data_IF_793101926604
#
_entry.id   IF_793101926604
#
_cell.length_a   1.000
_cell.length_b   1.000
_cell.length_c   1.000
_cell.angle_alpha   90.00
_cell.angle_beta   90.00
_cell.angle_gamma   90.00
#
_symmetry.space_group_name_H-M   'P 1'
#
loop_
_entity.id
_entity.type
_entity.pdbx_description
1 polymer ?
#
# COMPACT_ATOMS: atom_id res chain seq x y z
N UNK A 1 19.05 -14.60 -5.50
CA UNK A 1 18.89 -15.03 -6.21
C UNK A 1 18.93 -14.35 -7.56
N UNK A 2 18.58 -14.57 -8.93
CA UNK A 2 18.62 -13.59 -9.83
C UNK A 2 17.39 -12.92 -10.60
N UNK A 3 17.27 -12.04 -10.67
CA UNK A 3 15.99 -11.44 -11.25
C UNK A 3 16.39 -10.59 -12.76
N UNK A 4 15.78 -11.06 -13.79
CA UNK A 4 15.72 -10.02 -14.56
C UNK A 4 14.68 -9.58 -15.09
N UNK A 5 14.87 -8.22 -15.40
CA UNK A 5 13.19 -7.70 -15.85
C UNK A 5 13.87 -7.07 -17.68
N UNK A 6 13.00 -7.86 -18.60
CA UNK A 6 13.20 -7.57 -19.86
C UNK A 6 12.10 -6.41 -21.20
N UNK A 7 12.62 -5.46 -21.37
CA UNK A 7 11.75 -4.42 -21.78
C UNK A 7 12.02 -4.41 -23.35
N UNK A 8 11.65 -4.11 -24.38
CA UNK A 8 11.34 -3.55 -25.64
C UNK A 8 11.76 -2.05 -25.07
N UNK A 9 12.42 -1.08 -26.08
CA UNK A 9 12.78 0.08 -26.07
C UNK A 9 10.60 0.90 -25.60
N UNK A 10 10.92 2.05 -24.92
CA UNK A 10 9.97 2.83 -24.46
C UNK A 10 8.69 2.15 -24.16
N UNK A 11 8.70 0.92 -23.59
CA UNK A 11 7.74 0.18 -23.50
C UNK A 11 7.31 0.70 -22.05
N UNK A 12 5.62 1.21 -22.46
CA UNK A 12 4.97 1.77 -21.52
C UNK A 12 5.28 1.08 -19.96
N UNK A 13 4.83 0.11 -19.88
CA UNK A 13 4.51 -0.53 -18.72
C UNK A 13 6.01 -0.99 -18.28
N UNK A 14 6.90 -0.73 -18.76
CA UNK A 14 8.08 -1.38 -17.52
C UNK A 14 8.25 -0.02 -16.66
N UNK A 15 8.40 0.73 -16.70
CA UNK A 15 8.08 1.41 -15.33
C UNK A 15 7.33 1.01 -14.30
N UNK A 16 6.34 0.43 -15.09
CA UNK A 16 5.08 -0.27 -13.21
C UNK A 16 5.70 -1.92 -13.04
N UNK A 17 6.19 -2.66 -14.09
CA UNK A 17 7.09 -3.66 -13.62
C UNK A 17 7.81 -3.39 -12.58
N UNK A 18 8.97 -2.55 -13.13
CA UNK A 18 9.90 -1.93 -12.29
C UNK A 18 9.30 -1.69 -10.07
N UNK A 19 8.69 -0.67 -10.43
CA UNK A 19 8.19 -0.18 -9.35
C UNK A 19 7.36 -1.61 -8.58
N UNK A 20 6.49 -2.32 -9.10
CA UNK A 20 5.32 -2.97 -8.39
C UNK A 20 6.95 -4.80 -7.99
N UNK A 21 8.22 -4.76 -8.62
CA UNK A 21 9.50 -5.18 -7.95
C UNK A 21 10.25 -4.55 -7.04
N UNK A 22 10.11 -3.47 -7.03
CA UNK A 22 10.29 -2.45 -6.18
C UNK A 22 9.66 -3.02 -4.70
N UNK A 23 8.40 -2.91 -4.71
CA UNK A 23 7.46 -3.17 -3.59
C UNK A 23 7.70 -4.83 -2.98
N UNK A 24 7.39 -5.93 -4.01
CA UNK A 24 7.80 -7.24 -3.96
C UNK A 24 9.73 -7.94 -3.31
N UNK A 25 10.42 -6.72 -3.50
CA UNK A 25 11.59 -6.75 -2.78
C UNK A 25 11.83 -5.87 -1.66
N UNK A 26 10.96 -5.24 -1.05
CA UNK A 26 11.62 -4.35 -0.17
C UNK A 26 11.90 -5.43 0.99
N UNK A 27 12.73 -5.14 1.38
CA UNK A 27 13.54 -5.72 2.82
C UNK A 27 14.49 -6.98 2.13
N UNK A 28 14.57 -7.40 0.41
CA UNK A 28 15.27 -8.24 0.43
C UNK A 28 16.68 -8.15 -0.32
N UNK A 29 17.41 -8.01 0.88
CA UNK A 29 19.31 -8.29 0.31
C UNK A 29 19.70 -9.37 -1.08
N UNK A 30 18.74 -10.54 -0.76
CA UNK A 30 19.37 -11.64 -0.95
C UNK A 30 18.90 -11.80 -2.68
N UNK A 31 18.59 -10.35 -3.33
CA UNK A 31 17.91 -10.46 -4.87
C UNK A 31 18.93 -9.52 -5.18
N UNK A 32 19.23 -9.87 -6.73
CA UNK A 32 20.06 -9.28 -7.64
C UNK A 32 18.69 -8.96 -8.82
N UNK A 33 18.77 -7.20 -8.71
CA UNK A 33 17.82 -6.87 -9.90
C UNK A 33 18.47 -6.75 -11.07
N UNK A 34 18.55 -6.78 -12.30
CA UNK A 34 19.11 -6.41 -13.54
C UNK A 34 17.87 -5.96 -14.36
N UNK A 35 18.10 -4.71 -15.32
CA UNK A 35 16.96 -4.32 -16.41
C UNK A 35 17.78 -4.69 -17.93
N UNK A 36 17.17 -5.13 -18.64
CA UNK A 36 17.84 -5.08 -20.05
C UNK A 36 16.91 -4.91 -21.41
N UNK A 37 17.13 -3.42 -22.27
CA UNK A 37 16.08 -3.73 -23.23
C UNK A 37 17.07 -4.74 -24.26
N UNK A 38 15.86 -5.16 -25.08
CA UNK A 38 15.67 -6.29 -25.93
C UNK A 38 14.94 -5.23 -27.10
N UNK A 39 15.69 -5.52 -28.22
CA UNK A 39 15.34 -4.09 -29.55
C UNK A 39 15.03 -5.19 -30.86
N UNK A 40 15.55 -6.26 -30.65
CA UNK A 40 15.44 -7.17 -31.98
C UNK A 40 14.57 -8.99 -31.41
N UNK A 41 14.24 -9.50 -32.21
CA UNK A 41 13.50 -10.90 -32.01
C UNK A 41 14.55 -11.65 -31.73
N UNK A 42 15.70 -11.80 -32.58
CA UNK A 42 16.28 -13.32 -32.11
C UNK A 42 17.18 -12.61 -30.38
N UNK A 43 17.25 -11.64 -29.99
CA UNK A 43 17.34 -11.31 -28.32
C UNK A 43 15.92 -11.58 -27.53
N UNK A 44 15.06 -11.30 -27.88
CA UNK A 44 14.07 -12.13 -27.40
C UNK A 44 14.01 -13.51 -27.39
N UNK A 45 14.28 -14.40 -28.46
CA UNK A 45 14.61 -15.65 -28.67
C UNK A 45 15.14 -16.11 -27.41
N UNK A 46 16.74 -15.15 -27.49
CA UNK A 46 17.74 -16.08 -26.58
C UNK A 46 17.52 -15.51 -25.25
N UNK A 47 16.86 -14.41 -24.80
CA UNK A 47 16.57 -14.21 -23.17
C UNK A 47 15.23 -15.10 -22.83
N UNK A 48 14.16 -15.78 -23.94
CA UNK A 48 13.32 -16.17 -23.30
C UNK A 48 12.05 -15.27 -22.74
N UNK A 49 12.19 -13.96 -23.74
CA UNK A 49 11.01 -12.50 -23.69
C UNK A 49 9.56 -12.93 -24.12
N UNK A 50 8.91 -13.30 -23.52
CA UNK A 50 7.40 -13.66 -23.85
C UNK A 50 6.40 -12.36 -24.38
N UNK A 51 6.76 -11.39 -24.90
CA UNK A 51 6.73 -9.87 -24.69
C UNK A 51 7.42 -8.88 -23.55
N UNK A 52 7.12 -7.84 -24.12
CA UNK A 52 7.54 -6.52 -22.80
C UNK A 52 6.27 -6.30 -21.63
N UNK A 53 6.49 -5.94 -20.87
CA UNK A 53 7.82 -6.37 -20.49
C UNK A 53 7.85 -7.65 -19.67
N UNK A 54 8.97 -8.46 -19.76
CA UNK A 54 9.25 -10.14 -19.05
C UNK A 54 9.85 -9.73 -17.87
N UNK A 55 9.37 -10.46 -16.83
CA UNK A 55 10.30 -11.06 -15.69
C UNK A 55 10.91 -12.18 -15.94
N UNK A 56 12.27 -12.25 -15.52
CA UNK A 56 12.59 -14.01 -15.25
C UNK A 56 13.43 -13.70 -14.06
N UNK A 57 13.41 -15.54 -13.58
CA UNK A 57 13.76 -15.54 -12.31
C UNK A 57 14.27 -16.82 -12.20
N UNK A 58 16.00 -16.27 -12.21
CA UNK A 58 16.65 -17.59 -12.75
C UNK A 58 16.68 -17.94 -14.20
N UNK A 59 16.94 -17.11 -14.91
CA UNK A 59 16.42 -17.25 -16.22
C UNK A 59 15.84 -18.11 -16.84
N UNK A 60 14.20 -17.97 -16.19
CA UNK A 60 12.96 -18.46 -16.32
C UNK A 60 11.80 -17.61 -16.29
N UNK A 61 11.38 -17.27 -17.34
CA UNK A 61 10.17 -16.73 -16.98
C UNK A 61 8.84 -17.30 -16.39
N UNK A 62 8.57 -17.34 -15.27
CA UNK A 62 7.36 -17.58 -14.65
C UNK A 62 6.25 -17.69 -14.67
N UNK A 63 5.58 -16.43 -15.74
CA UNK A 63 4.62 -16.45 -16.32
C UNK A 63 4.62 -17.05 -17.48
N UNK A 64 5.02 -17.30 -18.01
CA UNK A 64 4.67 -18.22 -19.44
C UNK A 64 3.63 -19.09 -19.38
N UNK A 65 2.94 -19.74 -20.32
CA UNK A 65 2.47 -20.66 -20.79
C UNK A 65 2.99 -21.57 -21.21
N UNK A 66 2.91 -22.87 -21.06
CA UNK A 66 3.74 -24.30 -21.96
C UNK A 66 3.41 -23.65 -23.66
N UNK A 67 4.63 -23.21 -24.34
CA UNK A 67 4.48 -22.90 -25.52
C UNK A 67 4.67 -21.73 -26.27
N UNK A 68 4.38 -20.54 -25.16
CA UNK A 68 4.20 -19.14 -25.39
C UNK A 68 5.35 -18.93 -26.50
N UNK A 69 5.40 -18.16 -27.25
CA UNK A 69 6.78 -17.86 -28.28
C UNK A 69 7.15 -16.83 -27.69
N UNK A 70 8.35 -16.96 -28.01
CA UNK A 70 9.01 -16.01 -27.58
C UNK A 70 8.86 -14.30 -28.33
N UNK A 71 8.46 -12.82 -27.95
CA UNK A 71 8.22 -11.92 -28.93
C UNK A 71 8.33 -10.71 -28.59
N UNK A 72 8.12 -9.41 -29.21
CA UNK A 72 8.81 -7.72 -28.67
C UNK A 72 7.40 -7.38 -28.38
N UNK A 73 5.54 -8.08 -28.58
CA UNK A 73 4.62 -7.63 -28.44
C UNK A 73 4.67 -7.09 -26.94
N UNK A 74 3.83 -5.90 -26.71
CA UNK A 74 3.24 -6.19 -25.77
C UNK A 74 2.18 -7.28 -24.43
N UNK A 75 2.79 -7.61 -23.46
CA UNK A 75 2.78 -8.64 -22.60
C UNK A 75 1.44 -8.40 -21.82
N UNK A 76 0.74 -8.88 -22.03
CA UNK A 76 -0.72 -9.12 -20.49
C UNK A 76 -0.90 -10.17 -19.83
N UNK A 77 -0.57 -9.64 -18.38
CA UNK A 77 -0.69 -10.34 -16.99
C UNK A 77 -2.19 -10.41 -16.86
N UNK A 78 -2.90 -11.63 -16.92
CA UNK A 78 -4.05 -11.81 -16.25
C UNK A 78 -3.69 -11.97 -14.24
N UNK A 79 -4.39 -11.48 -13.45
CA UNK A 79 -4.74 -11.40 -11.75
C UNK A 79 -5.53 -12.59 -11.96
N UNK A 80 -5.24 -13.45 -10.72
CA UNK A 80 -6.52 -13.90 -10.57
C UNK A 80 -8.16 -13.79 -9.69
N UNK A 81 -8.12 -12.61 -10.24
CA UNK A 81 -9.67 -12.35 -10.04
C UNK A 81 -10.30 -11.73 -11.73
N UNK A 82 -9.34 -12.53 -12.65
CA UNK A 82 -9.77 -11.95 -14.47
C UNK A 82 -9.26 -11.09 -14.99
N UNK A 83 -8.66 -9.96 -14.18
CA UNK A 83 -8.36 -8.51 -14.81
C UNK A 83 -7.04 -8.61 -15.43
N UNK A 84 -6.83 -7.75 -16.45
CA UNK A 84 -6.03 -7.75 -17.35
C UNK A 84 -5.06 -6.67 -17.16
N UNK A 85 -4.08 -6.72 -17.27
CA UNK A 85 -3.29 -6.03 -16.84
C UNK A 85 -1.49 -5.77 -17.76
N UNK A 86 -0.83 -4.97 -17.90
CA UNK A 86 0.37 -4.81 -18.44
C UNK A 86 1.50 -4.78 -17.71
N UNK A 87 1.61 -5.96 -16.49
CA UNK A 87 2.26 -5.69 -15.52
C UNK A 87 1.56 -7.16 -14.43
N UNK A 88 2.17 -7.58 -13.84
CA UNK A 88 1.96 -8.94 -13.02
C UNK A 88 1.70 -7.79 -11.73
N UNK A 89 1.31 -8.42 -10.59
CA UNK A 89 0.81 -7.70 -9.58
C UNK A 89 1.95 -7.88 -8.29
N UNK A 90 1.86 -6.99 -7.73
CA UNK A 90 2.79 -6.76 -6.17
C UNK A 90 2.91 -8.63 -5.97
N UNK A 91 1.70 -9.14 -5.21
CA UNK A 91 1.30 -10.50 -4.85
C UNK A 91 1.64 -11.72 -6.14
N UNK A 92 1.70 -11.43 -7.40
CA UNK A 92 2.14 -12.35 -7.91
C UNK A 92 3.51 -12.21 -8.21
N UNK A 93 4.29 -11.32 -8.15
CA UNK A 93 5.68 -11.52 -7.89
C UNK A 93 6.47 -11.76 -6.42
N UNK A 94 5.39 -11.22 -5.34
CA UNK A 94 6.38 -12.03 -4.39
C UNK A 94 5.99 -13.63 -4.20
N UNK A 95 5.29 -14.36 -4.73
CA UNK A 95 4.36 -15.69 -5.00
C UNK A 95 5.63 -16.28 -5.64
N UNK A 96 6.14 -15.96 -6.59
CA UNK A 96 7.37 -16.39 -7.89
C UNK A 96 8.94 -16.16 -7.25
N UNK A 97 8.78 -14.63 -6.18
CA UNK A 97 9.99 -14.55 -5.69
C UNK A 97 10.08 -15.13 -4.36
N UNK A 98 9.07 -16.02 -3.93
CA UNK A 98 9.21 -17.09 -2.70
C UNK A 98 9.71 -16.15 -1.54
N UNK A 99 9.01 -14.99 -1.67
CA UNK A 99 8.40 -14.10 -0.42
C UNK A 99 8.00 -14.52 0.34
N UNK A 100 7.96 -14.74 1.25
CA UNK A 100 6.91 -15.51 2.23
C UNK A 100 5.09 -14.19 2.51
N UNK A 101 3.92 -14.92 2.24
CA UNK A 101 2.62 -14.92 2.18
C UNK A 101 2.64 -13.69 3.05
N UNK A 102 2.47 -12.55 2.80
CA UNK A 102 1.90 -11.62 3.72
C UNK A 102 0.72 -12.37 4.65
N UNK A 103 0.70 -12.44 6.23
CA UNK A 103 0.16 -13.36 7.08
C UNK A 103 -1.47 -12.45 6.75
N UNK A 104 -2.06 -13.21 7.97
CA UNK A 104 -3.69 -13.44 7.32
C UNK A 104 -3.63 -11.58 8.35
N UNK A 105 -3.16 -10.92 9.04
CA UNK A 105 -2.66 -9.79 8.98
C UNK A 105 -3.22 -8.93 8.22
N UNK A 106 -2.06 -8.85 7.44
CA UNK A 106 -1.45 -8.02 6.21
C UNK A 106 -3.03 -8.33 4.91
N UNK A 107 -3.45 -9.20 4.97
CA UNK A 107 -4.91 -9.13 4.29
C UNK A 107 -5.64 -8.90 4.72
N UNK A 108 -5.95 -8.37 6.18
CA UNK A 108 -6.69 -8.19 6.88
C UNK A 108 -7.23 -6.37 6.83
N UNK A 109 -5.64 -5.86 6.70
CA UNK A 109 -5.86 -4.50 6.87
C UNK A 109 -5.73 -3.65 5.50
N UNK A 110 -5.28 -4.63 4.47
CA UNK A 110 -5.13 -3.87 3.03
C UNK A 110 -6.10 -4.56 1.71
N UNK A 111 -6.10 -3.94 0.85
CA UNK A 111 -6.80 -4.06 -0.79
C UNK A 111 -7.02 -5.48 -1.03
N UNK A 112 -6.96 -6.53 -0.88
CA UNK A 112 -6.48 -7.39 -0.66
C UNK A 112 -5.13 -8.07 -1.00
N UNK A 113 -3.83 -7.38 -0.54
CA UNK A 113 -2.45 -7.74 -0.59
C UNK A 113 -2.27 -6.87 -1.61
N UNK A 114 -2.99 -5.67 -2.36
CA UNK A 114 -2.32 -5.21 -3.62
C UNK A 114 -1.45 -4.00 -3.06
N UNK A 115 -1.12 -3.69 -1.82
CA UNK A 115 -0.87 -2.56 -1.13
C UNK A 115 -1.83 -1.44 -1.55
N UNK A 116 -0.98 -0.19 -0.94
CA UNK A 116 -1.62 1.31 -0.83
C UNK A 116 -1.28 2.18 -1.52
N UNK A 117 -0.22 2.07 -2.33
CA UNK A 117 0.53 2.76 -3.48
C UNK A 117 -0.15 2.66 -4.50
N UNK A 118 -0.88 4.13 -5.04
CA UNK A 118 -1.29 4.25 -6.24
C UNK A 118 -0.50 4.14 -7.38
N UNK A 119 -0.50 2.93 -8.59
CA UNK A 119 0.45 3.51 -10.07
C UNK A 119 0.65 4.67 -10.45
N UNK A 120 1.33 5.03 -11.50
CA UNK A 120 2.10 6.17 -11.32
C UNK A 120 1.08 6.63 -12.71
N UNK A 121 0.49 5.86 -13.24
CA UNK A 121 -0.43 6.07 -14.64
C UNK A 121 -1.29 6.92 -14.55
N UNK A 122 -1.85 7.54 -15.44
CA UNK A 122 -3.15 8.35 -15.59
C UNK A 122 -2.86 9.51 -13.90
N UNK A 123 -1.79 10.09 -13.80
CA UNK A 123 -1.88 10.50 -12.21
C UNK A 123 -2.91 9.89 -10.95
N UNK A 124 -2.68 8.89 -10.95
CA UNK A 124 -2.87 8.11 -10.13
C UNK A 124 -2.02 8.29 -8.72
N UNK A 125 -1.22 8.35 -8.66
CA UNK A 125 -0.17 8.50 -7.80
C UNK A 125 0.45 10.06 -7.32
N UNK A 126 0.04 10.71 -8.30
CA UNK A 126 0.30 12.10 -7.90
C UNK A 126 -0.43 12.73 -7.13
N UNK A 127 -1.87 12.48 -7.56
CA UNK A 127 -3.28 12.91 -7.04
C UNK A 127 -3.03 12.42 -5.41
N UNK A 128 -2.86 11.22 -5.06
CA UNK A 128 -2.46 10.15 -3.80
C UNK A 128 -1.83 11.19 -2.79
N UNK A 129 -0.93 11.34 -3.86
CA UNK A 129 0.57 11.84 -2.60
C UNK A 129 0.06 13.21 -2.23
N UNK A 130 -0.34 14.06 -3.22
CA UNK A 130 -1.34 14.89 -3.07
C UNK A 130 -2.14 15.25 -1.66
N UNK A 131 -2.80 14.54 -1.96
CA UNK A 131 -3.89 14.20 -0.95
C UNK A 131 -3.28 13.91 0.56
N UNK A 132 -2.46 12.82 0.48
CA UNK A 132 -2.02 12.65 1.71
C UNK A 132 -0.75 13.40 2.32
N UNK A 133 -0.18 14.24 1.23
CA UNK A 133 0.69 15.14 2.05
C UNK A 133 -0.69 16.85 1.89
N UNK A 134 -1.72 16.75 1.60
CA UNK A 134 -2.57 17.70 2.06
C UNK A 134 -3.13 17.80 3.52
N UNK A 135 -3.51 16.45 3.57
CA UNK A 135 -3.89 15.67 4.89
C UNK A 135 -2.71 15.82 6.01
N UNK A 136 -1.20 15.40 5.76
CA UNK A 136 -0.41 15.70 6.92
C UNK A 136 0.29 16.90 7.54
N UNK A 137 -0.10 18.25 6.55
CA UNK A 137 -0.04 19.56 6.38
C UNK A 137 -1.04 20.29 7.02
N UNK A 138 -1.90 20.17 6.69
CA UNK A 138 -3.10 20.80 6.80
C UNK A 138 -4.38 20.41 7.47
N UNK A 139 -4.19 19.17 7.83
CA UNK A 139 -5.64 18.14 8.85
C UNK A 139 -6.92 18.13 7.67
N UNK A 140 -6.41 18.27 6.79
CA UNK A 140 -7.72 18.32 5.40
C UNK A 140 -7.43 18.00 3.72
N UNK A 141 -8.93 17.45 3.47
CA UNK A 141 -8.33 17.46 2.29
C UNK A 141 -7.98 18.48 1.34
N UNK A 142 -7.07 18.16 -0.27
CA UNK A 142 -6.55 19.23 -0.54
C UNK A 142 -7.74 20.01 -1.79
N UNK A 143 -7.25 21.20 -1.63
CA UNK A 143 -8.03 22.65 -2.33
C UNK A 143 -8.44 21.81 -4.01
N UNK A 144 -9.67 21.80 -4.82
CA UNK A 144 -10.01 21.64 -6.10
C UNK A 144 -8.98 22.04 -7.07
N UNK A 145 -8.22 23.14 -6.70
CA UNK A 145 -7.18 23.93 -7.66
C UNK A 145 -5.74 22.83 -7.59
N UNK A 146 -5.45 22.49 -6.48
CA UNK A 146 -4.32 21.76 -5.69
C UNK A 146 -4.41 20.14 -6.73
N UNK A 147 -5.69 19.90 -6.35
CA UNK A 147 -6.08 17.93 -7.09
C UNK A 147 -5.76 18.36 -8.17
N UNK A 148 -6.29 19.46 -9.63
CA UNK A 148 -6.31 20.21 -10.50
C UNK A 148 -4.65 19.62 -11.27
N UNK A 149 -4.15 20.96 -10.29
CA UNK A 149 -2.61 20.90 -10.61
C UNK A 149 -1.67 19.43 -10.22
N UNK A 150 -2.03 18.59 -9.59
CA UNK A 150 -1.37 17.31 -9.32
C UNK A 150 -1.80 16.35 -10.95
N UNK A 151 -2.95 16.74 -11.38
CA UNK A 151 -3.42 15.88 -12.30
C UNK A 151 -3.52 16.37 -13.95
N UNK A 152 -3.01 17.89 -14.22
CA UNK A 152 -3.09 18.40 -15.03
C UNK A 152 -1.79 17.91 -15.99
N UNK A 153 -0.80 17.55 -15.46
CA UNK A 153 0.23 16.81 -16.04
C UNK A 153 0.81 15.53 -16.88
N UNK A 154 -0.30 15.07 -16.90
CA UNK A 154 -1.55 13.74 -17.47
C UNK A 154 -2.32 13.84 -18.28
N UNK A 155 -2.76 14.69 -17.97
CA UNK A 155 -3.83 15.49 -19.11
C UNK A 155 -5.55 14.45 -19.23
N UNK A 156 -5.35 14.67 -17.40
CA UNK A 156 -6.35 14.12 -17.06
C UNK A 156 -7.23 14.85 -16.32
N UNK A 157 -8.68 14.84 -15.96
CA UNK A 157 -9.47 15.87 -14.52
C UNK A 157 -9.45 15.12 -13.43
N UNK A 158 -8.87 16.03 -12.37
CA UNK A 158 -8.84 15.81 -10.87
C UNK A 158 -9.70 14.46 -10.48
N UNK A 159 -11.14 14.53 -10.56
CA UNK A 159 -12.08 14.33 -10.72
C UNK A 159 -12.58 12.45 -11.12
N UNK A 160 -11.85 12.60 -12.18
CA UNK A 160 -11.57 10.97 -13.09
C UNK A 160 -10.72 10.64 -12.25
N UNK A 161 -9.55 10.80 -12.03
CA UNK A 161 -8.27 10.55 -10.86
C UNK A 161 -8.99 9.90 -9.54
N UNK A 162 -9.94 10.96 -8.60
CA UNK A 162 -10.46 10.41 -7.56
C UNK A 162 -11.43 9.19 -7.81
N UNK A 163 -12.32 9.32 -8.80
CA UNK A 163 -13.19 8.36 -8.93
C UNK A 163 -12.41 6.77 -9.40
N UNK A 164 -11.90 7.12 -9.81
CA UNK A 164 -10.54 5.53 -10.12
C UNK A 164 -10.08 5.19 -8.68
N UNK A 165 -9.35 6.38 -8.05
CA UNK A 165 -9.24 6.37 -6.65
C UNK A 165 -9.65 5.30 -5.60
N UNK A 166 -11.12 5.87 -5.54
CA UNK A 166 -11.92 5.45 -5.28
C UNK A 166 -12.84 3.88 -5.17
N UNK A 167 -12.72 3.90 -6.92
CA UNK A 167 -13.52 2.66 -7.14
C UNK A 167 -12.12 1.37 -7.32
N UNK A 168 -10.79 1.65 -6.56
CA UNK A 168 -10.18 1.09 -6.36
C UNK A 168 -9.32 0.94 -5.10
N UNK A 169 -10.10 1.30 -4.30
CA UNK A 169 -9.80 1.30 -1.99
C UNK A 169 -8.26 2.14 -2.11
N UNK A 170 -8.10 3.10 -2.97
CA UNK A 170 -7.12 4.23 -2.30
C UNK A 170 -7.43 5.05 -1.37
N UNK A 171 -9.18 5.58 -1.56
CA UNK A 171 -9.47 6.61 -0.63
C UNK A 171 -11.06 6.22 -1.15
N UNK A 172 -11.68 7.02 -0.15
CA UNK A 172 -13.40 6.81 -0.14
C UNK A 172 -13.70 8.01 -0.68
N UNK A 173 -15.03 8.12 -1.09
CA UNK A 173 -15.53 9.61 -1.46
C UNK A 173 -17.14 9.54 -1.14
N UNK A 174 -17.85 10.89 -0.58
CA UNK A 174 -19.15 10.80 -0.07
C UNK A 174 -19.86 10.88 -1.17
N UNK A 175 -21.25 10.80 -0.36
CA UNK A 175 -22.10 10.90 -1.75
C UNK A 175 -22.17 11.99 -3.12
N UNK A 176 -21.27 13.29 -2.45
CA UNK A 176 -21.39 14.12 -3.07
C UNK A 176 -19.61 14.43 -3.95
N UNK A 177 -18.86 13.06 -4.27
CA UNK A 177 -17.88 13.56 -4.96
C UNK A 177 -16.40 13.51 -3.50
N UNK A 178 -16.38 14.06 -2.39
CA UNK A 178 -15.49 14.71 -1.52
C UNK A 178 -14.98 13.97 -1.17
N UNK A 179 -13.55 14.06 -0.54
CA UNK A 179 -12.98 12.89 -0.04
C UNK A 179 -13.27 12.52 1.51
N UNK A 180 -13.67 11.37 1.60
CA UNK A 180 -14.16 11.02 3.24
C UNK A 180 -12.90 10.17 3.93
N UNK A 181 -12.41 9.02 3.53
CA UNK A 181 -11.02 8.99 3.95
C UNK A 181 -9.68 8.64 2.65
N UNK A 182 -8.56 8.83 3.07
CA UNK A 182 -7.52 8.66 2.32
C UNK A 182 -7.15 8.30 2.84
N UNK A 183 -6.76 6.35 3.11
CA UNK A 183 -5.71 5.94 3.70
C UNK A 183 -4.30 6.11 4.13
N UNK A 184 -3.60 6.75 5.03
CA UNK A 184 -4.02 5.94 6.68
C UNK A 184 -5.12 7.46 7.27
N UNK A 185 -5.69 8.64 6.23
CA UNK A 185 -6.61 9.78 7.09
C UNK A 185 -8.01 9.27 7.07
N UNK A 186 -8.57 10.27 7.63
CA UNK A 186 -9.93 10.42 7.97
C UNK A 186 -10.43 11.93 7.79
N UNK A 187 -11.06 11.80 6.75
CA UNK A 187 -11.92 13.88 6.79
C UNK A 187 -12.58 13.75 7.90
N UNK A 188 -13.12 13.08 8.65
CA UNK A 188 -13.96 13.51 9.68
C UNK A 188 -13.11 12.54 11.09
N UNK A 189 -13.43 13.05 12.35
CA UNK A 189 -12.99 12.91 13.91
C UNK A 189 -13.18 11.54 14.10
N UNK A 190 -12.07 10.95 14.49
CA UNK A 190 -11.89 9.53 15.05
C UNK A 190 -11.74 9.28 16.60
N UNK A 191 -11.63 8.00 17.15
CA UNK A 191 -10.96 7.89 17.97
C UNK A 191 -9.42 7.94 18.16
N UNK A 192 -8.91 8.22 16.36
CA UNK A 192 -8.00 8.12 16.63
C UNK A 192 -6.95 9.40 16.23
N UNK A 193 -6.48 9.86 16.78
CA UNK A 193 -6.11 11.18 16.66
C UNK A 193 -4.41 11.02 16.58
N UNK A 194 -3.95 11.76 15.68
CA UNK A 194 -2.07 11.83 15.37
C UNK A 194 -1.60 13.00 15.41
N UNK A 195 -1.63 13.79 16.16
CA UNK A 195 -0.74 14.63 16.32
C UNK A 195 0.74 14.83 15.98
N UNK A 196 0.98 15.10 14.71
CA UNK A 196 2.17 15.24 13.77
C UNK A 196 3.62 16.19 14.16
N UNK A 197 4.49 16.16 14.35
CA UNK A 197 5.40 16.67 14.64
C UNK A 197 5.96 17.52 13.23
N UNK A 198 5.59 19.18 13.96
CA UNK A 198 5.91 20.24 12.88
C UNK A 198 4.80 20.17 11.90
N UNK A 199 3.82 19.49 11.99
CA UNK A 199 2.11 19.15 10.82
C UNK A 199 1.21 19.40 11.59
N UNK A 200 0.05 19.16 11.36
CA UNK A 200 -1.44 18.93 11.78
C UNK A 200 -1.61 18.11 12.76
N UNK A 201 -2.53 18.30 13.72
CA UNK A 201 -3.72 17.14 14.19
C UNK A 201 -4.63 16.49 13.17
N UNK A 202 -4.04 15.26 12.66
CA UNK A 202 -5.39 14.27 11.97
C UNK A 202 -6.07 13.27 12.75
N UNK A 203 -6.90 13.13 11.95
CA UNK A 203 -7.50 11.79 12.26
C UNK A 203 -7.17 10.51 11.71
N UNK A 204 -7.36 9.47 12.29
CA UNK A 204 -6.88 7.72 11.14
C UNK A 204 -7.99 7.36 11.03
N UNK A 205 -8.30 6.15 10.35
CA UNK A 205 -9.62 5.45 10.30
C UNK A 205 -9.86 4.77 10.67
N UNK A 206 -7.99 3.84 12.10
CA UNK A 206 -8.18 2.51 12.35
C UNK A 206 -6.34 2.99 13.02
N UNK A 207 -6.54 1.87 14.21
CA UNK A 207 -4.89 1.37 14.64
C UNK A 207 -3.68 1.71 13.92
N UNK A 208 -4.01 0.52 13.27
CA UNK A 208 -2.69 0.24 11.75
C UNK A 208 -2.32 1.39 11.16
N UNK A 209 -3.62 2.54 10.86
CA UNK A 209 -3.75 3.46 10.07
C UNK A 209 -2.70 4.39 11.10
N UNK A 210 -3.03 5.10 12.04
CA UNK A 210 -2.76 5.41 13.12
C UNK A 210 -1.01 5.74 13.00
N UNK A 211 -0.42 4.32 13.37
CA UNK A 211 0.81 3.46 13.61
C UNK A 211 1.15 3.53 12.18
N UNK A 212 1.17 3.60 10.81
CA UNK A 212 1.48 3.90 9.84
C UNK A 212 1.93 5.57 9.36
N UNK A 213 1.18 6.26 9.86
CA UNK A 213 1.21 7.97 9.94
C UNK A 213 3.09 8.40 9.87
N UNK A 214 3.45 7.79 10.88
CA UNK A 214 4.70 8.24 11.43
C UNK A 214 5.70 7.49 10.30
N UNK A 215 5.50 6.26 10.07
CA UNK A 215 6.17 5.59 9.06
C UNK A 215 6.36 6.60 7.59
N UNK A 216 4.83 6.73 7.45
CA UNK A 216 4.69 7.13 6.14
C UNK A 216 5.32 8.51 5.60
N UNK A 217 5.26 9.60 6.91
CA UNK A 217 5.85 11.04 6.71
C UNK A 217 7.44 10.66 7.15
N UNK A 218 8.01 9.59 8.00
CA UNK A 218 9.43 10.07 8.94
C UNK A 218 9.44 10.96 9.14
N UNK A 219 8.53 11.21 10.17
CA UNK A 219 8.56 11.94 11.62
C UNK A 219 7.64 11.60 12.39
N UNK A 220 8.16 12.11 13.73
CA UNK A 220 7.70 11.85 14.93
C UNK A 220 6.46 12.57 15.17
N UNK A 221 5.25 11.79 16.05
CA UNK A 221 4.23 11.72 16.17
C UNK A 221 3.77 11.67 17.35
N UNK A 222 2.62 12.26 17.98
CA UNK A 222 1.66 11.53 19.45
C UNK A 222 0.22 11.13 18.66
N UNK A 223 0.07 9.36 18.88
CA UNK A 223 -1.07 9.33 19.07
C UNK A 223 -2.21 9.40 20.03
N UNK A 224 -2.90 8.99 20.20
CA UNK A 224 -4.28 8.90 21.23
C UNK A 224 -5.13 8.69 20.51
N UNK A 225 -5.85 7.41 21.55
CA UNK A 225 -6.57 6.99 21.44
C UNK A 225 -7.54 6.47 22.70
N UNK A 226 -8.46 5.61 22.85
CA UNK A 226 -9.44 5.01 24.09
C UNK A 226 -9.86 3.11 23.38
N UNK A 227 -9.29 2.35 24.72
CA UNK A 227 -10.05 1.15 24.43
C UNK A 227 -11.82 1.21 24.50
N UNK A 228 -11.49 0.34 23.75
CA UNK A 228 -13.56 0.81 23.05
C UNK A 228 -14.24 -0.50 24.29
N UNK A 229 -13.94 -1.20 25.46
CA UNK A 229 -14.22 -1.58 26.43
C UNK A 229 -14.30 -0.60 27.72
N UNK A 230 -13.06 -0.27 27.93
CA UNK A 230 -12.88 0.80 29.49
C UNK A 230 -13.52 2.03 29.34
N UNK A 231 -13.09 2.91 27.89
CA UNK A 231 -13.01 4.30 27.67
C UNK A 231 -11.37 4.73 28.08
N UNK A 232 -10.48 3.42 28.63
CA UNK A 232 -9.27 4.56 29.28
C UNK A 232 -8.41 4.86 28.03
N UNK A 233 -7.48 5.69 27.98
CA UNK A 233 -6.54 6.58 27.16
C UNK A 233 -5.57 5.47 26.97
N UNK A 234 -5.93 5.12 25.35
CA UNK A 234 -4.19 4.65 24.84
C UNK A 234 -3.25 5.76 24.10
N UNK A 235 -2.04 5.50 25.04
CA UNK A 235 -1.08 6.65 24.07
C UNK A 235 0.26 5.66 23.28
N UNK A 236 0.57 6.61 22.04
CA UNK A 236 1.88 5.98 21.41
C UNK A 236 2.77 7.17 20.94
N UNK A 237 3.91 7.41 21.43
CA UNK A 237 4.71 8.36 21.02
C UNK A 237 5.84 7.75 20.71
N UNK A 238 5.84 8.94 19.15
CA UNK A 238 7.32 8.39 18.31
C UNK A 238 7.92 9.50 18.24
N UNK A 239 9.82 8.95 19.11
CA UNK A 239 10.23 9.92 19.06
C UNK A 239 11.92 9.35 18.13
N UNK A 240 12.65 10.20 17.22
CA UNK A 240 13.46 9.27 16.82
C UNK A 240 13.75 7.69 16.03
N UNK A 241 11.94 7.98 15.44
CA UNK A 241 11.63 6.94 15.09
C UNK A 241 11.08 5.58 15.79
N UNK A 242 11.80 5.98 17.15
CA UNK A 242 11.02 4.79 18.58
C UNK A 242 9.54 4.93 19.11
N UNK A 243 8.95 3.86 19.24
CA UNK A 243 7.88 4.22 19.62
C UNK A 243 7.70 3.79 21.40
N UNK A 244 7.17 4.31 22.09
CA UNK A 244 6.65 4.31 23.79
C UNK A 244 4.93 4.44 23.90
N UNK A 245 4.67 2.69 24.49
CA UNK A 245 2.99 2.80 24.57
C UNK A 245 2.49 3.01 25.80
N UNK A 246 1.56 4.12 26.12
CA UNK A 246 1.11 3.60 27.57
C UNK A 246 -0.28 3.55 27.57
N UNK A 247 -1.20 2.56 28.38
CA UNK A 247 -0.25 1.68 29.25
C UNK A 247 1.09 0.76 28.41
N UNK A 248 2.03 0.25 28.65
CA UNK A 248 2.85 -0.76 27.86
C UNK A 248 2.08 -1.71 28.15
N UNK A 249 1.15 -2.61 28.57
CA UNK A 249 0.43 -3.47 27.93
C UNK A 249 -0.23 -3.91 27.27
N UNK A 250 -0.74 -2.27 26.29
CA UNK A 250 -1.65 -2.15 24.91
C UNK A 250 -1.22 -2.98 23.96
N UNK A 251 -1.91 -3.44 23.38
CA UNK A 251 -1.99 -4.71 22.13
C UNK A 251 -3.19 -3.55 20.97
N UNK A 252 -2.78 -4.12 19.61
CA UNK A 252 -3.78 -3.56 18.59
C UNK A 252 -4.88 -4.92 18.11
N UNK A 253 -6.16 -5.14 18.08
CA UNK A 253 -6.99 -6.43 17.32
C UNK A 253 -6.81 -5.77 15.90
N UNK A 254 -6.51 -6.60 15.61
CA UNK A 254 -6.19 -6.74 13.94
C UNK A 254 -7.44 -7.73 13.26
N UNK A 255 -8.39 -7.23 12.56
CA UNK A 255 -9.78 -8.33 11.79
C UNK A 255 -10.44 -7.64 10.90
N UNK A 256 -11.00 -8.51 10.61
CA UNK A 256 -11.87 -7.75 9.55
C UNK A 256 -13.55 -9.39 9.62
N UNK A 257 -14.31 -8.07 8.58
CA UNK A 257 -15.59 -8.85 8.80
C UNK A 257 -15.52 -9.62 7.22
N UNK A 258 -16.26 -10.74 6.97
CA UNK A 258 -16.11 -11.61 6.04
C UNK A 258 -16.64 -10.67 4.55
N UNK A 259 -16.70 -10.06 3.25
CA UNK A 259 -17.66 -9.27 2.26
C UNK A 259 -16.26 -8.60 2.04
N UNK A 260 -16.75 -8.59 0.80
CA UNK A 260 -16.06 -7.41 -1.01
C UNK A 260 -16.76 -6.10 -0.37
N UNK A 261 -15.64 -4.59 -0.22
CA UNK A 261 -15.84 -3.46 -0.29
C UNK A 261 -14.39 -2.52 0.40
N UNK A 262 -14.82 -1.62 0.25
CA UNK A 262 -13.84 -0.61 0.95
C UNK A 262 -13.12 -1.25 2.34
N UNK A 263 -11.88 -0.61 2.86
CA UNK A 263 -11.28 -0.58 4.04
C UNK A 263 -12.28 -0.13 4.93
N UNK A 264 -12.27 0.81 4.89
CA UNK A 264 -13.34 1.69 5.44
C UNK A 264 -14.22 1.09 5.97
N UNK A 265 -15.06 0.14 5.09
CA UNK A 265 -16.11 -0.67 5.61
C UNK A 265 -15.90 -2.15 6.26
N UNK A 266 -15.24 -3.08 5.60
CA UNK A 266 -14.63 -4.03 6.07
C UNK A 266 -13.44 -4.50 7.17
N UNK A 267 -12.59 -3.48 7.36
CA UNK A 267 -11.86 -3.58 8.53
C UNK A 267 -11.51 -2.29 9.35
N UNK A 268 -11.52 -1.67 8.83
CA UNK A 268 -10.95 -0.31 9.68
C UNK A 268 -11.72 -0.27 11.06
N UNK A 269 -13.62 -0.54 10.76
CA UNK A 269 -13.98 -0.22 12.59
C UNK A 269 -13.58 -1.47 13.25
N UNK A 270 -12.97 -2.50 13.14
CA UNK A 270 -12.17 -3.65 14.07
C UNK A 270 -10.63 -3.58 14.20
N UNK A 271 -10.24 -2.16 13.36
CA UNK A 271 -9.06 -2.35 13.74
C UNK A 271 -8.26 -1.20 14.65
N UNK A 272 -8.10 -1.75 15.92
CA UNK A 272 -8.62 -0.73 17.62
C UNK A 272 -7.43 -0.94 18.35
N UNK A 273 -7.01 0.12 19.26
CA UNK A 273 -6.53 -0.14 20.17
C UNK A 273 -6.62 -0.75 21.63
N UNK A 274 -6.37 -1.17 22.31
CA UNK A 274 -6.78 -1.99 23.61
C UNK A 274 -6.10 -1.42 24.73
N UNK A 275 -6.09 -1.18 25.97
CA UNK A 275 -5.24 -0.74 27.35
C UNK A 275 -4.42 -2.49 27.67
N UNK A 276 -4.84 -3.73 26.90
CA UNK A 276 -4.47 -4.72 27.80
C UNK A 276 -5.11 -5.63 26.46
N UNK A 277 -4.32 -7.46 26.74
CA UNK A 277 -4.87 -8.28 25.85
C UNK A 277 -6.27 -8.70 26.20
N UNK A 278 -6.24 -8.51 27.66
CA UNK A 278 -7.71 -9.21 28.20
C UNK A 278 -9.01 -8.42 27.85
N UNK A 279 -8.80 -7.09 27.41
CA UNK A 279 -9.61 -5.94 26.71
C UNK A 279 -9.85 -6.27 25.42
N UNK A 280 -9.07 -6.29 25.38
CA UNK A 280 -9.20 -7.06 23.23
C UNK A 280 -9.99 -8.43 22.54
N UNK A 281 -9.86 -9.32 24.21
CA UNK A 281 -10.48 -10.58 24.20
C UNK A 281 -12.01 -10.56 24.03
N UNK A 282 -12.00 -9.59 25.44
CA UNK A 282 -13.35 -10.12 25.88
C UNK A 282 -14.32 -8.54 24.86
N UNK A 283 -13.65 -8.12 23.95
CA UNK A 283 -14.22 -7.21 23.00
C UNK A 283 -14.48 -8.45 21.91
N UNK A 284 -13.93 -9.02 21.61
CA UNK A 284 -13.91 -9.96 20.25
C UNK A 284 -14.83 -11.05 20.20
N UNK A 285 -15.25 -11.58 21.62
CA UNK A 285 -15.86 -12.23 22.24
C UNK A 285 -17.53 -12.04 22.08
N UNK A 286 -17.73 -10.75 21.85
CA UNK A 286 -18.77 -9.75 21.74
C UNK A 286 -19.39 -9.66 20.64
N UNK A 287 -18.17 -9.83 19.78
CA UNK A 287 -18.08 -9.72 17.91
C UNK A 287 -17.86 -11.19 17.27
N UNK A 288 -18.83 -11.83 17.22
CA UNK A 288 -18.79 -13.51 17.03
C UNK A 288 -18.24 -13.62 15.94
N UNK A 289 -18.50 -12.57 14.54
CA UNK A 289 -18.70 -12.83 13.26
C UNK A 289 -17.24 -12.02 12.45
N UNK A 290 -16.36 -11.44 13.35
CA UNK A 290 -15.02 -11.21 13.02
C UNK A 290 -14.11 -11.87 13.07
N UNK A 291 -13.00 -12.32 11.86
CA UNK A 291 -11.77 -13.17 12.13
C UNK A 291 -10.96 -12.13 11.90
N UNK A 292 -9.73 -12.46 13.08
CA UNK A 292 -8.52 -11.56 13.70
C UNK A 292 -7.87 -12.31 14.16
N UNK A 293 -6.60 -11.27 14.56
CA UNK A 293 -5.39 -11.54 15.88
C UNK A 293 -5.21 -10.21 16.80
N UNK A 294 -5.20 -10.66 17.57
CA UNK A 294 -4.06 -9.69 18.79
C UNK A 294 -2.64 -9.60 18.45
N UNK A 295 -2.53 -8.29 17.75
CA UNK A 295 -0.85 -8.02 17.41
C UNK A 295 -0.42 -7.17 18.96
N UNK A 296 0.91 -7.87 19.05
CA UNK A 296 1.44 -6.95 19.95
C UNK A 296 1.95 -5.58 19.67
N UNK A 297 2.81 -4.41 20.11
CA UNK A 297 3.29 -3.29 20.02
C UNK A 297 4.15 -3.38 18.68
N UNK A 298 5.16 -4.13 18.87
CA UNK A 298 5.97 -4.61 17.71
C UNK A 298 5.71 -5.35 15.73
N UNK A 299 4.72 -6.28 16.32
CA UNK A 299 3.67 -6.00 14.72
C UNK A 299 3.09 -5.20 14.56
N UNK A 300 2.45 -4.50 15.39
CA UNK A 300 1.14 -3.30 15.36
C UNK A 300 2.20 -2.78 14.32
N UNK A 301 3.13 -2.10 14.90
CA UNK A 301 4.28 -1.19 14.23
C UNK A 301 4.47 -1.42 13.23
N UNK A 302 5.18 -2.91 12.77
CA UNK A 302 5.73 -3.29 11.58
C UNK A 302 4.57 -2.93 10.47
N UNK A 303 3.56 -4.10 10.97
CA UNK A 303 2.44 -3.63 9.81
C UNK A 303 1.95 -1.95 9.36
N UNK A 304 1.77 -1.50 10.14
CA UNK A 304 1.37 -0.16 9.67
C UNK A 304 2.97 0.56 9.18
N UNK A 305 4.02 0.41 9.23
CA UNK A 305 5.22 0.72 8.66
C UNK A 305 5.73 0.04 7.09
N UNK A 306 4.75 -1.24 7.31
CA UNK A 306 5.19 -2.08 5.71
C UNK A 306 4.26 -1.35 4.97
N UNK A 307 2.88 -1.69 5.39
CA UNK A 307 1.48 -0.78 4.88
C UNK A 307 1.67 0.74 3.54
N UNK A 308 2.48 1.53 5.00
CA UNK A 308 1.95 3.21 4.39
C UNK A 308 3.65 3.70 4.16
N UNK A 309 4.71 3.01 5.07
CA UNK A 309 6.04 3.56 4.77
C UNK A 309 6.39 4.35 3.41
N UNK A 310 6.03 3.26 2.41
CA UNK A 310 6.62 3.30 0.85
C UNK A 310 5.75 5.03 0.45
N UNK A 311 4.47 5.10 0.55
CA UNK A 311 3.70 5.89 0.29
C UNK A 311 3.92 7.37 0.06
N UNK A 312 5.10 7.80 0.41
CA UNK A 312 5.39 9.09 0.25
C UNK A 312 6.64 9.53 -0.27
N UNK A 313 7.89 8.30 0.40
CA UNK A 313 9.23 7.97 0.28
C UNK A 313 9.31 8.92 -0.94
N UNK A 314 10.37 9.07 -1.33
CA UNK A 314 11.25 9.27 -2.63
C UNK A 314 11.49 8.03 -3.60
N UNK A 315 11.60 7.97 -4.73
CA UNK A 315 11.44 6.92 -5.59
C UNK A 315 12.87 6.69 -5.49
N UNK A 316 13.31 5.19 -5.26
CA UNK A 316 14.73 4.76 -4.74
C UNK A 316 15.58 5.61 -6.17
N UNK A 317 16.92 5.65 -5.99
CA UNK A 317 17.25 6.50 -7.57
C UNK A 317 17.79 5.24 -8.01
N UNK A 318 17.42 5.07 -9.26
CA UNK A 318 18.05 4.08 -10.67
C UNK A 318 19.25 4.10 -10.47
N UNK A 319 20.13 3.16 -10.28
CA UNK A 319 21.07 3.23 -10.39
C UNK A 319 20.74 1.83 -11.69
N UNK A 320 20.78 2.86 -13.00
CA UNK A 320 20.86 2.33 -14.28
C UNK A 320 22.41 1.86 -14.79
N UNK A 321 22.22 0.86 -15.53
CA UNK A 321 24.16 1.04 -16.38
C UNK A 321 24.23 2.22 -17.02
N UNK A 322 25.46 2.31 -16.92
CA UNK A 322 25.53 3.84 -17.94
C UNK A 322 25.60 3.93 -19.19
#
# INVERSE_FOLDING_TARGET
MRVEMLTVPDCPNGPVLKERLALALAGRADVELTGHVVDGQAEAERRGMHGSPTLLVDGRDPFAAPGTAAGLSCRLYRGADGRVDGAPSVEALRQVLGTTATTGADQAVGRAGRGRLAPVERGLRAVQQAVLRSFATTGAPPAAAELESAAEPFGVRAAQVLAQLAAEDFLTLDGTGRIQAAYPFSATPTEHAVQIAGGATVWSMCAIDALGIPAMLGTDAIITSNDPVTGDPVRVEFTGGRATWQPATSVVYCGTRPGDGPAATVCCGYLRFFTARGTAEQWTGQHAGISGAVLDQAEAERLGADIFGPLLAAPAPWAGPP
#
